data_IF_570244655280
#
_entry.id   IF_570244655280
#
_cell.length_a   1.000
_cell.length_b   1.000
_cell.length_c   1.000
_cell.angle_alpha   90.00
_cell.angle_beta   90.00
_cell.angle_gamma   90.00
#
_symmetry.space_group_name_H-M   'P 1'
#
loop_
_entity.id
_entity.type
_entity.pdbx_description
1 polymer ?
#
# COMPACT_ATOMS: atom_id res chain seq x y z
N UNK A 1 -9.88 -15.71 9.11
CA UNK A 1 -8.27 -15.99 9.47
C UNK A 1 -7.90 -14.43 8.88
N UNK A 2 -7.44 -13.63 10.11
CA UNK A 2 -6.92 -12.81 10.58
C UNK A 2 -5.65 -12.91 9.82
N UNK A 3 -5.09 -12.26 8.57
CA UNK A 3 -3.94 -11.99 8.69
C UNK A 3 -3.48 -10.75 8.05
N UNK A 4 -2.02 -9.99 8.83
CA UNK A 4 -1.51 -8.97 8.51
C UNK A 4 -0.22 -8.67 7.99
N UNK A 5 -0.12 -7.98 6.76
CA UNK A 5 1.05 -8.44 5.68
C UNK A 5 1.94 -7.24 5.66
N UNK A 6 3.01 -7.08 6.47
CA UNK A 6 3.59 -5.95 6.13
C UNK A 6 3.18 -4.83 6.71
N UNK A 7 2.19 -4.35 7.41
CA UNK A 7 1.59 -3.34 8.50
C UNK A 7 2.33 -2.06 9.25
N UNK A 8 2.59 -1.50 8.36
CA UNK A 8 2.87 0.15 9.08
C UNK A 8 2.00 0.83 9.50
N UNK A 9 2.86 2.10 10.17
CA UNK A 9 1.81 3.22 10.91
C UNK A 9 2.86 4.36 11.35
N UNK A 10 2.32 5.10 10.36
CA UNK A 10 3.07 6.36 11.10
C UNK A 10 2.00 7.63 11.21
N UNK A 11 2.03 8.43 12.61
CA UNK A 11 1.29 9.84 12.61
C UNK A 11 2.13 11.02 12.61
N UNK A 12 1.37 12.11 12.68
CA UNK A 12 2.42 13.24 13.23
C UNK A 12 2.35 14.09 11.23
N UNK A 13 2.53 15.50 11.50
CA UNK A 13 3.12 15.92 10.20
C UNK A 13 4.37 15.01 10.00
N UNK A 14 3.72 14.91 8.48
CA UNK A 14 4.76 14.23 7.33
C UNK A 14 5.25 12.92 8.06
N UNK A 15 4.41 11.98 8.68
CA UNK A 15 4.66 10.79 9.18
C UNK A 15 5.94 10.58 10.28
N UNK A 16 6.29 11.66 11.06
CA UNK A 16 7.32 11.80 12.46
C UNK A 16 7.02 10.14 13.15
N UNK A 17 5.79 10.17 13.29
CA UNK A 17 5.63 9.29 14.19
C UNK A 17 5.72 7.68 14.25
N UNK A 18 6.79 6.89 13.93
CA UNK A 18 6.47 5.41 13.72
C UNK A 18 5.87 4.50 14.69
N UNK A 19 4.47 4.15 14.58
CA UNK A 19 4.01 3.39 15.88
C UNK A 19 3.81 2.06 15.53
N UNK A 20 3.82 1.80 14.21
CA UNK A 20 3.98 -0.31 14.12
C UNK A 20 5.28 0.06 12.75
N UNK A 21 5.84 -0.51 12.34
CA UNK A 21 6.73 -1.11 12.01
C UNK A 21 6.65 -2.45 11.47
N UNK A 22 6.61 -2.98 10.08
CA UNK A 22 6.34 -3.77 9.39
C UNK A 22 5.95 -5.15 9.87
N UNK A 23 4.94 -5.21 10.85
CA UNK A 23 3.97 -5.78 11.43
C UNK A 23 3.31 -7.18 10.73
N UNK A 24 3.70 -8.41 11.11
CA UNK A 24 3.09 -9.60 10.72
C UNK A 24 1.97 -10.23 11.31
N UNK A 25 1.01 -10.53 11.43
CA UNK A 25 0.24 -11.46 12.19
C UNK A 25 -0.98 -12.32 11.95
N UNK A 26 -1.10 -13.37 11.71
CA UNK A 26 -1.60 -14.48 11.75
C UNK A 26 -2.35 -15.09 12.48
N UNK A 27 -3.79 -15.13 12.69
CA UNK A 27 -4.49 -16.14 13.90
C UNK A 27 -5.68 -16.43 12.80
N UNK A 28 -5.67 -18.17 13.61
CA UNK A 28 -6.68 -18.74 12.74
C UNK A 28 -7.88 -19.01 13.33
N UNK A 29 -8.85 -19.53 12.91
CA UNK A 29 -10.78 -19.31 13.18
C UNK A 29 -10.22 -20.70 14.08
N UNK A 30 -10.77 -19.94 15.55
CA UNK A 30 -11.11 -20.51 16.98
C UNK A 30 -9.47 -20.42 17.76
N UNK A 31 -8.51 -19.65 17.35
CA UNK A 31 -7.48 -19.09 17.91
C UNK A 31 -7.29 -18.09 18.86
N UNK A 32 -6.94 -17.83 20.14
CA UNK A 32 -7.23 -17.38 21.06
C UNK A 32 -6.22 -16.76 21.46
N UNK A 33 -5.98 -15.33 21.30
CA UNK A 33 -4.51 -15.12 21.32
C UNK A 33 -4.73 -13.60 21.63
N UNK A 34 -3.17 -13.43 22.66
CA UNK A 34 -3.45 -12.36 23.46
C UNK A 34 -2.24 -11.17 23.02
N UNK A 35 -2.37 -9.70 23.13
CA UNK A 35 -1.75 -8.71 22.57
C UNK A 35 -1.29 -8.09 23.68
N UNK A 36 0.08 -7.84 24.02
CA UNK A 36 0.41 -8.09 25.59
C UNK A 36 1.94 -6.56 24.96
N UNK A 37 2.05 -5.16 26.07
CA UNK A 37 3.11 -4.43 25.71
C UNK A 37 2.79 -3.44 26.49
N UNK A 38 4.20 -2.79 26.97
CA UNK A 38 3.74 -1.45 27.11
C UNK A 38 2.89 -0.50 27.27
N UNK A 39 2.21 0.88 27.97
CA UNK A 39 1.43 1.88 27.36
C UNK A 39 2.16 2.35 26.16
N UNK A 40 1.21 2.82 25.16
CA UNK A 40 1.74 3.60 24.00
C UNK A 40 2.61 2.58 22.78
N UNK A 41 2.66 1.45 23.36
CA UNK A 41 3.14 0.43 22.13
C UNK A 41 2.64 0.15 21.03
N UNK A 42 1.57 0.92 20.35
CA UNK A 42 0.82 0.48 19.63
C UNK A 42 -0.30 -0.73 19.16
N UNK A 43 -0.30 -1.46 20.74
CA UNK A 43 -1.60 -1.82 20.78
C UNK A 43 -2.96 -1.69 20.16
N UNK A 44 -3.48 -0.72 20.62
CA UNK A 44 -4.53 -0.44 20.18
C UNK A 44 -4.50 0.01 18.61
N UNK A 45 -3.77 0.64 18.16
CA UNK A 45 -3.53 1.34 16.49
C UNK A 45 -3.65 -0.33 16.04
N UNK A 46 -2.52 -1.21 16.20
CA UNK A 46 -2.66 -2.55 15.77
C UNK A 46 -4.25 -2.89 15.77
N UNK A 47 -4.89 -3.34 17.10
CA UNK A 47 -6.38 -3.73 16.52
C UNK A 47 -7.28 -3.05 16.49
N UNK A 48 -6.96 -1.54 16.00
CA UNK A 48 -8.04 -0.64 15.25
C UNK A 48 -7.16 -0.93 13.70
N UNK A 49 -6.21 -1.25 13.23
CA UNK A 49 -5.77 -2.23 12.02
C UNK A 49 -6.65 -2.61 11.33
N UNK A 50 -6.52 -3.78 12.68
CA UNK A 50 -7.04 -5.31 12.33
C UNK A 50 -8.18 -5.21 12.06
N UNK A 51 -9.03 -4.09 12.78
CA UNK A 51 -10.43 -4.33 13.18
C UNK A 51 -11.02 -3.39 12.02
N UNK A 52 -10.34 -2.43 11.11
CA UNK A 52 -10.45 -1.87 9.92
C UNK A 52 -11.00 -0.52 9.96
N UNK A 53 -10.81 -0.30 11.72
CA UNK A 53 -11.49 1.00 12.30
C UNK A 53 -10.70 2.26 11.82
N UNK A 54 -8.84 2.10 11.50
CA UNK A 54 -8.11 2.67 11.01
C UNK A 54 -7.40 2.06 10.29
N UNK A 55 -7.47 2.98 8.98
CA UNK A 55 -5.80 2.21 7.77
C UNK A 55 -4.71 2.35 8.07
N UNK A 56 -4.11 1.24 7.32
CA UNK A 56 -2.28 0.74 8.13
C UNK A 56 -1.82 2.34 6.62
N UNK A 57 -0.49 2.99 6.82
CA UNK A 57 0.17 3.64 6.15
C UNK A 57 1.08 2.76 5.19
N UNK A 58 1.26 1.37 5.15
CA UNK A 58 1.29 0.54 3.98
C UNK A 58 1.38 -0.88 4.37
N UNK A 59 0.85 -1.99 3.69
CA UNK A 59 0.73 -3.22 4.18
C UNK A 59 -0.52 -3.57 3.82
N UNK A 60 -0.98 -4.80 3.84
CA UNK A 60 -2.23 -5.72 3.81
C UNK A 60 -3.03 -6.29 5.23
N UNK A 61 -4.31 -6.50 4.89
CA UNK A 61 -5.13 -7.17 5.68
C UNK A 61 -6.05 -7.81 4.94
N UNK A 62 -5.94 -9.45 5.02
CA UNK A 62 -6.16 -10.72 4.29
C UNK A 62 -7.34 -11.06 4.29
N UNK A 63 -8.27 -10.38 5.26
CA UNK A 63 -9.94 -11.13 5.37
C UNK A 63 -11.04 -10.22 4.43
N UNK A 64 -10.44 -9.49 3.73
CA UNK A 64 -10.99 -9.14 2.75
C UNK A 64 -11.17 -8.74 1.26
N UNK A 65 -12.18 -8.80 0.08
CA UNK A 65 -12.00 -9.22 -0.86
C UNK A 65 -10.61 -8.23 -1.56
N UNK A 66 -10.17 -8.42 -2.55
CA UNK A 66 -9.28 -7.31 -3.71
C UNK A 66 -9.81 -5.49 -3.72
N UNK A 67 -11.13 -5.66 -3.60
CA UNK A 67 -12.03 -4.71 -4.26
C UNK A 67 -12.35 -3.96 -2.95
N UNK A 68 -12.67 -4.85 -1.86
CA UNK A 68 -13.10 -4.23 -0.39
C UNK A 68 -11.79 -3.40 -0.13
N UNK A 69 -10.38 -4.27 -0.13
CA UNK A 69 -8.79 -3.39 -0.37
C UNK A 69 -8.69 -2.63 -0.33
N UNK A 70 -9.18 -2.00 -1.68
CA UNK A 70 -9.35 -0.91 -2.31
C UNK A 70 -9.74 -0.18 -2.14
N UNK A 71 -11.32 -0.28 -1.74
CA UNK A 71 -12.29 0.91 -1.40
C UNK A 71 -11.85 1.52 0.04
N UNK A 72 -11.05 0.77 1.14
CA UNK A 72 -10.88 1.43 2.57
C UNK A 72 -11.02 2.79 2.53
N UNK A 73 -9.48 3.02 1.68
CA UNK A 73 -9.74 4.85 1.94
C UNK A 73 -10.54 5.77 1.73
N UNK A 74 -11.09 5.26 0.82
CA UNK A 74 -12.70 6.02 0.38
C UNK A 74 -13.99 6.13 1.29
N UNK A 75 -13.48 4.93 1.74
CA UNK A 75 -14.68 4.73 3.11
C UNK A 75 -13.92 5.23 4.52
N UNK A 76 -12.95 5.30 4.81
CA UNK A 76 -12.44 6.23 5.55
C UNK A 76 -12.65 7.44 5.69
N UNK A 77 -12.44 7.92 4.60
CA UNK A 77 -12.56 9.29 4.19
C UNK A 77 -14.48 10.21 4.24
N UNK A 78 -15.16 8.87 4.82
CA UNK A 78 -16.79 8.89 4.81
C UNK A 78 -17.61 8.88 3.37
N UNK A 79 -17.28 8.68 1.95
CA UNK A 79 -17.70 8.39 1.21
C UNK A 79 -18.25 7.39 1.45
N UNK A 80 -19.48 6.83 0.39
CA UNK A 80 -20.89 5.72 0.42
C UNK A 80 -20.47 4.97 -0.27
N UNK A 81 -20.65 3.36 0.00
CA UNK A 81 -20.00 2.66 -0.38
C UNK A 81 -19.96 2.49 -2.02
N UNK A 82 -20.91 2.64 -2.21
CA UNK A 82 -21.01 2.89 -3.72
C UNK A 82 -20.19 4.10 -4.57
N UNK A 83 -19.92 4.73 -4.13
CA UNK A 83 -19.00 5.73 -4.61
C UNK A 83 -17.40 5.09 -4.51
N UNK A 84 -16.71 4.83 -3.28
CA UNK A 84 -15.82 4.19 -2.97
C UNK A 84 -15.54 2.74 -3.94
N UNK A 85 -17.09 1.92 -4.39
CA UNK A 85 -16.84 0.98 -5.37
C UNK A 85 -16.42 1.36 -6.57
N UNK A 86 -17.23 2.15 -7.10
CA UNK A 86 -16.96 2.46 -8.38
C UNK A 86 -15.47 3.52 -8.81
N UNK A 87 -14.58 3.84 -7.72
CA UNK A 87 -13.83 4.58 -7.73
C UNK A 87 -12.66 2.75 -7.63
N UNK A 88 -12.89 1.88 -6.70
CA UNK A 88 -12.00 0.58 -6.20
C UNK A 88 -11.90 -0.07 -8.05
N UNK A 89 -12.71 0.01 -8.58
CA UNK A 89 -13.23 -0.36 -9.54
C UNK A 89 -12.34 -0.05 -10.82
N UNK A 90 -12.33 1.06 -10.95
CA UNK A 90 -11.68 2.21 -12.21
C UNK A 90 -10.26 1.84 -11.87
N UNK A 91 -9.80 1.89 -10.98
CA UNK A 91 -8.45 1.55 -10.76
C UNK A 91 -8.09 0.21 -10.42
N UNK A 92 -8.74 -0.53 -9.80
CA UNK A 92 -8.59 -2.36 -10.54
C UNK A 92 -8.39 -2.46 -11.99
N UNK A 93 -8.89 -1.72 -12.71
CA UNK A 93 -8.87 -1.65 -14.07
C UNK A 93 -7.43 -1.29 -14.79
N UNK A 94 -6.99 0.38 -13.95
CA UNK A 94 -5.50 0.64 -14.25
C UNK A 94 -4.59 0.14 -13.60
N UNK A 95 -4.57 -0.63 -12.84
CA UNK A 95 -3.61 -1.52 -12.26
C UNK A 95 -3.06 -3.01 -12.51
N UNK A 96 -4.68 -3.82 -13.92
CA UNK A 96 -4.68 -4.85 -14.25
C UNK A 96 -5.24 -6.19 -13.64
N UNK A 97 -6.05 -5.49 -12.40
CA UNK A 97 -7.00 -6.47 -11.54
C UNK A 97 -8.14 -6.65 -11.61
N UNK A 98 -8.73 -6.14 -12.60
CA UNK A 98 -10.54 -5.90 -12.18
C UNK A 98 -10.97 -7.30 -12.20
N UNK A 99 -10.21 -8.56 -12.84
CA UNK A 99 -11.19 -9.60 -12.62
C UNK A 99 -10.95 -10.42 -11.82
N UNK A 100 -9.65 -9.93 -10.50
CA UNK A 100 -9.70 -10.22 -9.50
C UNK A 100 -10.20 -9.48 -8.81
N UNK A 101 -11.23 -8.81 -8.53
CA UNK A 101 -12.23 -7.54 -7.57
C UNK A 101 -12.94 -8.36 -6.48
N UNK A 102 -13.26 -9.53 -6.18
CA UNK A 102 -13.99 -10.62 -5.67
C UNK A 102 -13.06 -11.64 -4.90
N UNK A 103 -11.65 -11.77 -5.03
CA UNK A 103 -11.02 -12.65 -5.05
C UNK A 103 -10.22 -12.32 -3.60
N UNK A 104 -9.65 -13.21 -2.81
CA UNK A 104 -9.43 -13.00 -1.74
C UNK A 104 -7.73 -12.62 -1.74
N UNK A 105 -7.19 -11.53 -0.87
CA UNK A 105 -5.91 -11.41 -0.81
C UNK A 105 -5.18 -12.92 -0.51
N UNK A 106 -5.74 -13.74 -0.27
CA UNK A 106 -5.00 -15.07 0.19
C UNK A 106 -4.43 -15.54 -1.21
N UNK A 107 -5.16 -15.79 -2.00
CA UNK A 107 -5.38 -16.04 -3.23
C UNK A 107 -4.03 -15.35 -4.64
N UNK A 108 -3.63 -14.28 -4.18
CA UNK A 108 -3.04 -13.29 -4.80
C UNK A 108 -1.69 -14.03 -4.89
N UNK A 109 -0.82 -13.91 -6.65
CA UNK A 109 0.55 -13.65 -6.37
C UNK A 109 1.46 -12.30 -5.93
N UNK A 110 2.87 -12.10 -5.29
CA UNK A 110 3.47 -11.27 -3.98
C UNK A 110 3.25 -10.19 -5.36
N UNK A 111 3.52 -9.78 -6.28
CA UNK A 111 3.18 -8.63 -7.63
C UNK A 111 2.06 -8.76 -7.71
N UNK A 112 0.94 -9.50 -7.44
CA UNK A 112 -0.82 -8.81 -7.45
C UNK A 112 -0.93 -8.57 -6.11
N UNK A 113 -0.76 -8.73 -5.09
CA UNK A 113 -0.61 -7.88 -3.64
C UNK A 113 -0.19 -7.18 -3.94
N UNK A 114 0.87 -6.42 -4.11
CA UNK A 114 1.99 -5.33 -4.69
C UNK A 114 0.95 -4.13 -5.59
N UNK A 115 0.55 -4.94 -6.19
CA UNK A 115 -0.57 -3.90 -7.30
C UNK A 115 -1.98 -3.55 -6.34
N UNK A 116 -2.54 -4.41 -5.64
CA UNK A 116 -3.51 -3.67 -4.84
C UNK A 116 -2.87 -2.86 -3.82
N UNK A 117 -1.97 -3.15 -2.93
CA UNK A 117 -1.10 -1.89 -2.73
C UNK A 117 -0.89 -0.47 -3.33
N UNK A 118 -0.99 -0.84 -4.28
CA UNK A 118 -0.85 0.64 -4.89
C UNK A 118 -2.18 0.93 -5.41
N UNK A 119 -3.01 0.02 -5.73
CA UNK A 119 -4.49 0.91 -6.41
C UNK A 119 -5.21 1.65 -5.06
N UNK A 120 -4.56 0.74 -3.98
CA UNK A 120 -4.88 1.32 -2.30
C UNK A 120 -4.39 3.00 -2.04
N UNK A 121 -2.84 2.78 -2.21
CA UNK A 121 -2.53 4.09 -1.97
C UNK A 121 -3.26 5.16 -3.19
N UNK A 122 -3.48 5.28 -4.49
CA UNK A 122 -3.62 6.17 -5.20
C UNK A 122 -5.25 5.79 -5.51
N UNK A 123 -6.00 5.22 -5.17
CA UNK A 123 -7.54 5.69 -5.01
C UNK A 123 -8.17 6.84 -4.71
N UNK A 124 -7.32 7.56 -3.53
CA UNK A 124 -7.63 9.19 -3.64
C UNK A 124 -7.86 9.75 -5.19
N UNK A 125 -6.72 10.02 -5.65
CA UNK A 125 -5.62 10.30 -6.40
C UNK A 125 -5.03 11.65 -6.17
N UNK A 126 -4.24 11.54 -4.97
CA UNK A 126 -3.43 12.15 -3.94
C UNK A 126 -2.53 12.93 -4.64
N UNK A 127 -2.21 14.65 -4.35
CA UNK A 127 -1.61 15.26 -5.02
C UNK A 127 0.15 14.74 -5.31
N UNK A 128 0.71 14.08 -4.33
CA UNK A 128 1.78 13.28 -4.21
C UNK A 128 1.69 12.28 -3.79
N UNK A 129 2.54 11.19 -4.67
CA UNK A 129 2.53 9.56 -4.90
C UNK A 129 4.04 9.29 -4.02
N UNK A 130 4.13 8.86 -2.89
CA UNK A 130 5.68 8.35 -2.12
C UNK A 130 5.59 6.98 -2.64
N UNK A 131 6.26 6.31 -2.98
CA UNK A 131 6.65 4.47 -2.91
C UNK A 131 7.98 4.53 -2.68
N UNK A 132 8.08 3.86 -1.46
CA UNK A 132 9.24 3.19 -0.68
C UNK A 132 9.65 1.68 -1.45
N UNK A 133 10.40 1.27 -2.30
CA UNK A 133 11.05 0.02 -3.22
C UNK A 133 9.42 -0.57 -3.21
N UNK A 134 8.70 0.32 -3.90
CA UNK A 134 7.35 -0.42 -4.45
C UNK A 134 7.21 -2.10 -5.23
N UNK A 135 8.55 -2.43 -5.81
CA UNK A 135 8.93 -3.43 -6.03
C UNK A 135 9.78 -4.38 -5.51
N UNK A 136 10.01 -4.36 -4.82
CA UNK A 136 10.78 -5.15 -3.06
C UNK A 136 10.37 -6.48 -3.51
N UNK A 137 11.12 -7.57 -3.34
CA UNK A 137 10.81 -9.34 -3.24
C UNK A 137 10.44 -9.35 -4.59
N UNK A 138 9.88 -8.67 -5.72
CA UNK A 138 9.38 -9.25 -6.84
C UNK A 138 10.30 -9.51 -8.15
N UNK A 139 10.11 -10.46 -8.70
CA UNK A 139 11.26 -10.38 -10.04
C UNK A 139 11.01 -9.08 -10.94
N UNK A 140 12.36 -9.54 -12.13
CA UNK A 140 12.46 -8.23 -12.71
C UNK A 140 11.20 -7.65 -13.62
N UNK A 141 10.59 -8.98 -14.21
CA UNK A 141 9.05 -8.93 -14.65
C UNK A 141 7.66 -7.95 -14.02
N UNK A 142 7.59 -8.45 -13.09
CA UNK A 142 6.49 -8.20 -12.62
C UNK A 142 7.05 -6.75 -11.56
N UNK A 143 8.38 -6.45 -11.34
CA UNK A 143 8.77 -5.23 -10.99
C UNK A 143 8.81 -3.91 -12.22
N UNK A 144 9.00 -4.49 -12.88
CA UNK A 144 8.87 -3.40 -14.40
C UNK A 144 6.60 -2.84 -14.55
N UNK A 145 6.30 -4.19 -14.87
CA UNK A 145 5.01 -3.89 -14.71
C UNK A 145 4.06 -3.13 -13.39
N UNK A 146 4.65 -3.21 -11.66
CA UNK A 146 4.27 -2.23 -10.96
C UNK A 146 4.75 -0.62 -11.28
N UNK A 147 5.78 -0.72 -11.71
CA UNK A 147 6.40 0.45 -11.91
C UNK A 147 5.86 1.41 -13.11
N UNK A 148 5.65 0.61 -14.16
CA UNK A 148 4.84 1.07 -15.05
C UNK A 148 3.37 1.45 -15.02
N UNK A 149 2.46 0.79 -13.79
CA UNK A 149 1.59 1.47 -13.55
C UNK A 149 1.31 2.96 -12.63
N UNK A 150 2.70 2.47 -11.95
CA UNK A 150 2.90 3.95 -11.50
C UNK A 150 3.38 5.28 -11.89
N UNK A 151 4.10 4.97 -12.87
CA UNK A 151 4.71 5.76 -13.44
C UNK A 151 3.02 6.69 -14.84
N UNK A 152 2.55 5.69 -15.35
CA UNK A 152 1.34 5.70 -16.05
C UNK A 152 0.11 7.13 -15.25
N UNK A 153 0.09 6.47 -13.90
CA UNK A 153 -0.86 7.26 -13.36
C UNK A 153 -0.42 8.35 -13.10
N UNK A 154 0.88 8.45 -12.37
CA UNK A 154 1.33 10.05 -12.27
C UNK A 154 1.22 10.81 -13.67
N UNK A 155 1.86 10.41 -14.99
CA UNK A 155 1.62 11.06 -15.89
C UNK A 155 -0.15 11.53 -16.17
N UNK A 156 -0.56 10.63 -16.20
CA UNK A 156 -2.05 10.60 -16.49
C UNK A 156 -2.73 11.79 -16.20
N UNK A 157 -2.36 11.47 -14.50
CA UNK A 157 -3.13 12.35 -13.33
C UNK A 157 -2.65 14.06 -13.11
N UNK A 158 -1.43 14.11 -13.97
CA UNK A 158 -0.16 15.24 -12.91
C UNK A 158 0.48 15.62 -12.12
N UNK A 159 0.63 14.24 -11.79
CA UNK A 159 1.05 14.27 -10.05
C UNK A 159 2.31 14.59 -9.84
N UNK A 160 2.41 14.83 -8.43
CA UNK A 160 4.07 14.39 -7.98
C UNK A 160 4.37 13.07 -7.72
N UNK A 161 5.72 12.52 -8.13
CA UNK A 161 6.13 11.50 -7.96
C UNK A 161 7.28 11.18 -7.07
N UNK A 162 7.53 10.46 -6.14
CA UNK A 162 8.62 10.38 -5.69
C UNK A 162 9.37 8.52 -5.36
N UNK A 163 10.09 8.37 -5.65
CA UNK A 163 9.90 6.78 -6.12
C UNK A 163 11.30 6.43 -5.18
N UNK A 164 11.18 5.73 -4.21
CA UNK A 164 12.69 5.09 -4.03
C UNK A 164 13.03 3.66 -4.09
N UNK A 165 13.59 3.25 -4.42
CA UNK A 165 14.78 2.12 -5.24
C UNK A 165 15.91 1.86 -5.52
N UNK A 166 16.36 0.47 -5.40
CA UNK A 166 17.47 0.27 -5.95
C UNK A 166 18.17 -0.14 -7.23
N UNK A 167 16.58 -0.20 -8.31
CA UNK A 167 16.93 -0.60 -9.29
C UNK A 167 17.23 0.48 -10.43
N UNK A 168 18.30 1.00 -10.77
CA UNK A 168 18.84 1.70 -11.54
C UNK A 168 18.12 1.72 -12.73
N UNK A 169 18.13 0.55 -13.38
CA UNK A 169 16.85 0.68 -14.69
C UNK A 169 15.60 1.28 -14.43
N UNK A 170 15.07 0.47 -13.74
CA UNK A 170 13.52 1.73 -13.08
C UNK A 170 14.06 2.96 -12.89
N UNK A 171 14.71 3.17 -12.16
CA UNK A 171 15.32 4.52 -12.24
C UNK A 171 15.51 5.80 -13.02
N UNK A 172 16.10 5.11 -14.30
CA UNK A 172 16.45 5.94 -16.20
C UNK A 172 14.96 5.78 -16.68
N UNK A 173 13.65 5.42 -16.20
CA UNK A 173 12.37 5.41 -16.38
C UNK A 173 12.02 6.91 -16.02
N UNK A 174 11.87 7.50 -15.03
CA UNK A 174 11.68 8.41 -14.27
C UNK A 174 11.99 10.00 -14.64
N UNK A 175 11.37 10.85 -14.75
CA UNK A 175 11.82 12.41 -15.26
C UNK A 175 13.32 12.89 -14.90
N UNK A 176 14.08 12.64 -13.41
CA UNK A 176 15.06 12.91 -12.81
C UNK A 176 15.39 11.67 -12.29
N UNK A 177 16.74 11.62 -11.83
CA UNK A 177 17.05 10.79 -10.95
C UNK A 177 18.04 11.19 -9.43
N UNK A 178 17.95 11.33 -8.69
CA UNK A 178 18.38 11.73 -7.29
C UNK A 178 18.91 10.41 -6.76
N UNK A 179 20.59 10.83 -5.75
CA UNK A 179 21.01 9.88 -5.84
C UNK A 179 21.98 10.63 -4.42
N UNK A 180 21.38 10.03 -3.07
CA UNK A 180 21.44 9.77 -1.67
C UNK A 180 22.89 8.88 -1.20
N UNK A 181 23.97 10.29 -0.93
CA UNK A 181 25.39 9.70 -0.29
C UNK A 181 25.56 10.36 0.94
N UNK A 182 25.91 9.75 1.99
CA UNK A 182 26.08 10.41 3.37
C UNK A 182 25.31 11.87 4.16
N UNK A 183 23.88 11.34 3.44
CA UNK A 183 23.38 12.35 4.20
C UNK A 183 23.05 13.50 2.95
N UNK A 184 23.26 13.37 1.86
CA UNK A 184 23.29 14.11 0.44
C UNK A 184 22.97 13.84 -0.46
N UNK A 185 22.20 15.19 -1.28
CA UNK A 185 20.86 14.84 -2.37
C UNK A 185 22.35 15.44 -3.55
N UNK A 186 22.13 14.35 -4.42
CA UNK A 186 23.20 14.76 -6.11
C UNK A 186 22.07 14.52 -7.15
N UNK A 187 21.79 14.80 -7.58
CA UNK A 187 20.99 14.98 -9.76
C UNK A 187 22.38 14.15 -10.34
N UNK A 188 21.62 13.02 -11.13
CA UNK A 188 22.63 11.97 -11.71
C UNK A 188 22.29 12.39 -13.32
#
# INVERSE_FOLDING_TARGET
>A
MLEIIDVSKYYGRNNSTCVLSNVNLKIKRGEFVALIGSSGSGKSTLLHIASLLEAPTSGIVVEFSVLENVMLPQRILGHSRSVAEDAAIAILAEVGLQDKAECQISELSGGERQRVAVARGIVNSPAIMLADEPTGSLDPQMSRAVFSVLHKHVKAKNLAGLVATHDHNLAKKTDRVLSLNGGMLTEL
#
